data_IF_582104671903
#
_entry.id   IF_582104671903
#
_cell.length_a   1.000
_cell.length_b   1.000
_cell.length_c   1.000
_cell.angle_alpha   90.00
_cell.angle_beta   90.00
_cell.angle_gamma   90.00
#
_symmetry.space_group_name_H-M   'P 1'
#
loop_
_entity.id
_entity.type
_entity.pdbx_description
1 polymer ?
#
# COMPACT_ATOMS: atom_id res chain seq x y z
N UNK A 1 -8.41 5.83 -6.17
CA UNK A 1 -8.00 5.60 -7.99
C UNK A 1 -6.19 4.94 -7.35
N UNK A 2 -6.04 4.32 -8.63
CA UNK A 2 -4.87 3.22 -8.46
C UNK A 2 -4.43 3.75 -10.38
N UNK A 3 -3.47 4.14 -10.33
CA UNK A 3 -2.85 4.15 -11.44
C UNK A 3 -1.06 3.63 -11.56
N UNK A 4 -1.24 2.86 -12.25
CA UNK A 4 -0.04 1.71 -12.38
C UNK A 4 0.64 2.40 -13.66
N UNK A 5 2.32 2.72 -13.56
CA UNK A 5 2.90 3.02 -14.67
C UNK A 5 4.21 1.74 -14.64
N UNK A 6 4.73 2.17 -15.32
CA UNK A 6 5.55 0.78 -15.51
C UNK A 6 6.78 0.53 -14.29
N UNK A 7 7.08 1.69 -13.34
CA UNK A 7 8.04 1.25 -12.28
C UNK A 7 7.73 1.98 -11.56
N UNK A 8 6.02 2.44 -11.04
CA UNK A 8 5.53 2.90 -9.93
C UNK A 8 3.89 3.17 -9.92
N UNK A 9 3.72 2.89 -8.60
CA UNK A 9 2.10 3.03 -8.67
C UNK A 9 1.60 3.50 -8.11
N UNK A 10 0.81 4.79 -8.23
CA UNK A 10 0.23 5.80 -7.40
C UNK A 10 -0.88 5.38 -7.03
N UNK A 11 -1.46 5.96 -5.35
CA UNK A 11 -3.05 5.72 -5.17
C UNK A 11 -3.38 6.86 -4.12
N UNK A 12 -4.46 7.11 -4.79
CA UNK A 12 -4.80 8.91 -4.25
C UNK A 12 -6.22 8.36 -3.45
N UNK A 13 -6.34 8.10 -2.13
CA UNK A 13 -7.26 8.24 -1.10
C UNK A 13 -7.78 9.48 -0.92
N UNK A 14 -6.94 10.35 -1.04
CA UNK A 14 -7.73 11.59 -1.01
C UNK A 14 -8.47 12.16 -2.16
N UNK A 15 -8.73 11.76 -2.88
CA UNK A 15 -9.43 12.17 -3.90
C UNK A 15 -10.92 12.18 -4.30
N UNK A 16 -11.41 12.31 -2.94
CA UNK A 16 -12.55 13.55 -2.40
C UNK A 16 -13.99 11.93 -2.66
N UNK A 17 -14.01 11.45 -3.02
CA UNK A 17 -15.44 10.24 -3.30
C UNK A 17 -15.27 9.44 -2.35
N UNK A 18 -14.50 9.28 -1.62
CA UNK A 18 -14.40 8.20 -0.84
C UNK A 18 -14.32 8.74 0.74
N UNK A 19 -14.19 10.06 0.94
CA UNK A 19 -14.60 10.97 2.17
C UNK A 19 -15.81 11.53 3.08
N UNK A 20 -16.49 10.97 3.64
CA UNK A 20 -17.78 10.97 3.92
C UNK A 20 -17.36 12.74 5.03
N UNK A 21 -18.89 13.72 4.79
CA UNK A 21 -18.44 14.59 6.10
C UNK A 21 -18.74 13.88 7.40
N UNK A 22 -19.12 12.73 7.79
CA UNK A 22 -19.80 12.18 8.84
C UNK A 22 -18.72 11.67 9.39
N UNK A 23 -17.47 10.77 8.65
CA UNK A 23 -15.85 9.93 9.12
C UNK A 23 -15.16 10.94 9.57
N UNK A 24 -14.58 10.34 10.48
CA UNK A 24 -13.20 10.86 10.61
C UNK A 24 -12.21 10.46 9.61
N UNK A 25 -11.27 11.62 9.23
CA UNK A 25 -10.40 11.05 7.94
C UNK A 25 -9.64 10.09 8.58
N UNK A 26 -9.26 9.84 9.83
CA UNK A 26 -8.35 8.67 10.06
C UNK A 26 -9.48 7.01 9.74
N UNK A 27 -10.40 7.28 10.19
CA UNK A 27 -11.24 5.97 9.86
C UNK A 27 -11.52 5.80 8.40
N UNK A 28 -11.43 7.27 7.70
CA UNK A 28 -11.37 6.81 5.92
C UNK A 28 -9.78 6.84 5.99
N UNK A 29 -9.46 6.96 5.99
CA UNK A 29 -7.53 6.21 5.90
C UNK A 29 -7.56 4.62 6.24
N UNK A 30 -8.14 4.30 7.26
CA UNK A 30 -8.06 3.02 7.94
C UNK A 30 -8.28 2.17 7.24
N UNK A 31 -9.97 2.35 6.73
CA UNK A 31 -10.32 1.46 5.83
C UNK A 31 -10.17 1.41 3.99
N UNK A 32 -9.39 2.86 4.01
CA UNK A 32 -8.47 2.63 2.51
C UNK A 32 -7.22 1.77 2.66
N UNK A 33 -6.79 1.51 3.63
CA UNK A 33 -5.41 0.93 4.12
C UNK A 33 -5.86 0.22 4.01
N UNK A 34 -6.81 -0.80 4.56
CA UNK A 34 -7.12 -2.01 4.48
C UNK A 34 -7.38 -2.83 2.96
N UNK A 35 -8.54 -2.20 2.53
CA UNK A 35 -8.82 -2.52 1.12
C UNK A 35 -7.44 -2.14 0.07
N UNK A 36 -6.82 -1.09 -0.17
CA UNK A 36 -5.91 -1.09 -0.67
C UNK A 36 -4.58 -2.21 -0.97
N UNK A 37 -4.38 -2.80 0.58
CA UNK A 37 -3.29 -3.91 1.11
C UNK A 37 -4.13 -5.09 -0.01
N UNK A 38 -5.51 -5.06 0.16
CA UNK A 38 -6.14 -6.37 -0.38
C UNK A 38 -6.09 -6.16 -2.12
N UNK A 39 -6.19 -5.11 -2.75
CA UNK A 39 -5.85 -4.84 -4.25
C UNK A 39 -5.01 -5.07 -4.76
N UNK A 40 -3.68 -4.54 -4.08
CA UNK A 40 -2.32 -5.12 -4.48
C UNK A 40 -2.02 -5.87 -4.69
N UNK A 41 -2.34 -7.32 -3.78
CA UNK A 41 -2.38 -8.81 -3.68
C UNK A 41 -3.00 -8.93 -5.14
N UNK A 42 -4.09 -8.49 -4.73
CA UNK A 42 -5.34 -8.95 -6.37
C UNK A 42 -4.93 -8.64 -7.57
N UNK A 43 -4.12 -7.64 -7.78
CA UNK A 43 -4.02 -7.32 -8.87
C UNK A 43 -2.75 -7.40 -9.09
N UNK A 44 -1.54 -8.01 -8.26
CA UNK A 44 -0.41 -8.26 -8.14
C UNK A 44 0.64 -7.22 -8.56
N UNK A 45 -0.11 -6.04 -7.73
CA UNK A 45 0.98 -4.98 -8.26
C UNK A 45 2.36 -5.14 -7.72
N UNK A 46 3.42 -4.82 -8.70
CA UNK A 46 5.04 -4.97 -7.91
C UNK A 46 5.52 -3.41 -8.22
N UNK A 47 6.46 -3.22 -7.54
CA UNK A 47 7.28 -2.23 -7.82
C UNK A 47 7.14 -1.06 -6.40
N UNK A 48 7.20 0.20 -6.37
CA UNK A 48 7.36 1.14 -6.07
C UNK A 48 5.83 1.27 -5.60
N UNK A 49 5.18 1.76 -4.58
CA UNK A 49 3.69 1.80 -4.49
C UNK A 49 3.57 3.68 -3.41
N UNK A 50 2.77 4.36 -4.50
CA UNK A 50 3.76 5.54 -3.18
C UNK A 50 1.58 6.04 -2.88
N UNK A 51 1.15 5.90 -1.67
CA UNK A 51 -0.42 5.94 -1.38
C UNK A 51 -0.13 7.34 -0.88
N UNK A 52 -1.40 7.90 -0.91
CA UNK A 52 -1.73 9.46 -0.63
C UNK A 52 -2.92 9.54 0.54
N UNK A 53 -2.72 9.37 1.43
CA UNK A 53 -3.87 9.21 2.51
C UNK A 53 -4.05 10.46 2.66
N UNK A 54 -5.33 10.70 3.41
CA UNK A 54 -6.19 12.35 3.94
C UNK A 54 -4.96 12.54 4.32
N UNK A 55 -4.68 13.61 4.47
CA UNK A 55 -3.16 14.76 5.87
C UNK A 55 -4.52 14.41 7.08
N UNK A 56 -3.62 13.63 8.31
CA UNK A 56 -4.00 13.45 9.32
C UNK A 56 -3.17 14.66 10.24
N UNK A 57 -4.11 15.65 10.96
CA UNK A 57 -3.52 16.57 11.97
C UNK A 57 -3.17 16.22 13.45
N UNK A 58 -3.04 15.18 13.45
CA UNK A 58 -2.58 14.30 14.96
C UNK A 58 -1.09 13.35 14.72
N UNK A 59 -0.64 13.61 15.19
CA UNK A 59 0.77 12.56 15.02
C UNK A 59 0.38 11.38 15.58
N UNK A 60 -0.38 11.04 16.51
CA UNK A 60 -0.77 10.03 17.15
C UNK A 60 -1.95 9.03 15.75
N UNK A 61 -2.44 10.12 15.59
CA UNK A 61 -3.46 9.30 13.93
C UNK A 61 -2.77 8.69 13.21
N UNK A 62 -1.54 9.39 12.81
CA UNK A 62 -0.68 8.72 11.78
C UNK A 62 0.15 7.46 11.68
N UNK A 63 0.38 7.61 13.36
CA UNK A 63 1.17 6.39 14.11
C UNK A 63 0.22 5.38 14.29
N UNK A 64 -1.17 5.72 14.19
CA UNK A 64 -2.25 4.64 14.30
C UNK A 64 -2.63 4.03 13.07
N UNK A 65 -2.47 4.96 12.12
CA UNK A 65 -2.48 4.61 10.71
C UNK A 65 -1.97 3.38 9.41
N UNK A 66 0.06 3.96 10.26
CA UNK A 66 1.36 3.16 10.23
C UNK A 66 0.88 1.78 10.34
N UNK A 67 0.56 1.72 11.98
CA UNK A 67 0.33 0.56 12.80
C UNK A 67 -0.27 -0.32 12.32
N UNK A 68 -2.00 0.19 11.46
CA UNK A 68 -2.91 -0.66 11.61
C UNK A 68 -2.23 -1.42 9.70
N UNK A 69 -1.72 -0.28 9.41
CA UNK A 69 -0.95 -0.70 7.66
C UNK A 69 -0.07 -1.63 7.99
N UNK A 70 0.41 -1.77 8.91
CA UNK A 70 2.01 -2.85 8.62
C UNK A 70 0.97 -4.21 9.22
N UNK A 71 0.16 -3.94 10.36
CA UNK A 71 -0.57 -5.43 10.81
C UNK A 71 -1.32 -5.80 8.84
N UNK A 72 -2.33 -4.99 8.43
CA UNK A 72 -2.77 -5.70 7.27
C UNK A 72 -2.35 -6.22 6.16
N UNK A 73 -0.88 -5.72 6.13
CA UNK A 73 0.49 -6.04 5.05
C UNK A 73 0.42 -7.70 5.60
N UNK A 74 1.00 -7.33 7.06
CA UNK A 74 1.32 -8.71 7.77
C UNK A 74 0.03 -9.62 7.40
N UNK A 75 -1.41 -9.48 7.33
CA UNK A 75 -2.46 -10.47 7.49
C UNK A 75 -2.41 -11.01 6.07
N UNK A 76 -2.29 -10.27 5.05
CA UNK A 76 -2.59 -10.53 3.83
C UNK A 76 -1.21 -11.31 3.38
N UNK A 77 -0.03 -11.27 4.01
CA UNK A 77 1.10 -11.75 3.66
C UNK A 77 1.41 -11.42 2.06
N UNK A 78 0.92 -10.96 1.29
CA UNK A 78 1.21 -11.26 0.16
C UNK A 78 2.89 -10.27 -0.81
N UNK A 79 3.70 -10.08 0.19
CA UNK A 79 5.12 -9.55 0.15
C UNK A 79 5.10 -7.72 0.12
N UNK A 80 4.22 -7.64 0.74
CA UNK A 80 4.52 -5.99 0.48
C UNK A 80 5.23 -5.51 1.81
N UNK A 81 6.23 -4.45 1.67
CA UNK A 81 6.71 -4.24 2.42
C UNK A 81 6.30 -2.63 2.80
N UNK A 82 6.34 -1.95 3.85
CA UNK A 82 6.37 -1.10 4.24
C UNK A 82 7.57 -0.19 4.25
N UNK A 83 7.72 0.84 3.65
CA UNK A 83 9.14 1.62 3.74
C UNK A 83 9.38 2.31 4.64
N UNK A 84 8.35 3.89 4.08
CA UNK A 84 8.44 4.72 5.31
C UNK A 84 7.51 6.10 4.32
N UNK A 85 7.13 7.17 5.72
CA UNK A 85 5.90 7.89 5.11
C UNK A 85 6.76 9.21 5.04
N UNK A 86 6.88 9.68 3.74
CA UNK A 86 7.97 10.90 3.78
C UNK A 86 6.87 12.09 4.49
N UNK A 87 7.85 13.12 4.23
CA UNK A 87 7.49 14.59 4.80
C UNK A 87 6.48 15.04 4.68
N UNK A 88 5.60 14.62 3.24
CA UNK A 88 4.64 15.18 2.83
C UNK A 88 3.59 14.68 3.02
N UNK A 89 3.65 13.15 3.89
CA UNK A 89 2.91 12.40 4.41
C UNK A 89 2.60 11.12 3.16
N UNK A 90 3.12 11.13 2.58
CA UNK A 90 2.90 10.25 1.24
C UNK A 90 3.38 8.52 1.84
N UNK A 91 2.75 7.79 1.86
CA UNK A 91 3.38 6.34 2.30
C UNK A 91 4.08 5.85 1.15
N UNK A 92 5.21 5.15 1.61
CA UNK A 92 5.87 4.27 0.24
C UNK A 92 5.77 2.80 0.45
N UNK A 93 5.63 2.32 0.03
CA UNK A 93 5.56 0.57 -0.33
C UNK A 93 6.54 0.03 -1.32
N UNK A 94 6.83 -0.99 -0.87
CA UNK A 94 7.41 -1.94 -2.18
C UNK A 94 6.65 -3.32 -2.17
N UNK A 95 7.14 -4.16 -3.12
CA UNK A 95 6.73 -5.19 -3.30
C UNK A 95 6.94 -5.94 -4.40
N UNK A 96 7.66 -6.49 -4.16
CA UNK A 96 8.06 -7.82 -5.55
C UNK A 96 7.50 -8.55 -6.52
N UNK A 97 7.65 -8.14 -7.82
CA UNK A 97 7.43 -8.92 -8.86
C UNK A 97 6.73 -10.46 -8.37
N UNK A 98 5.68 -10.96 -8.32
CA UNK A 98 5.91 -12.48 -8.05
C UNK A 98 6.08 -13.11 -6.47
N UNK A 99 5.46 -12.45 -5.95
CA UNK A 99 5.59 -12.90 -4.81
C UNK A 99 5.96 -14.05 -4.17
N UNK A 100 6.79 -14.98 -4.67
CA UNK A 100 6.96 -15.90 -4.41
C UNK A 100 8.53 -15.53 -4.81
N UNK A 101 8.48 -16.01 -5.06
CA UNK A 101 9.60 -15.90 -5.20
C UNK A 101 10.64 -16.28 -6.12
N UNK A 102 10.74 -15.58 -6.02
CA UNK A 102 11.32 -16.32 -6.83
C UNK A 102 12.00 -17.55 -6.80
N UNK A 103 12.15 -18.27 -6.29
CA UNK A 103 12.35 -19.17 -6.20
C UNK A 103 11.86 -19.64 -6.99
N UNK A 104 10.70 -19.57 -6.69
CA UNK A 104 10.29 -20.41 -7.43
C UNK A 104 9.75 -20.03 -8.62
N UNK A 105 10.97 -19.02 -9.18
CA UNK A 105 11.00 -18.31 -9.83
C UNK A 105 12.05 -19.55 -10.22
N UNK A 106 12.64 -19.74 -9.86
CA UNK A 106 13.62 -19.83 -9.89
C UNK A 106 13.58 -20.91 -10.33
N UNK A 107 13.16 -21.26 -10.11
CA UNK A 107 13.14 -22.66 -10.50
C UNK A 107 12.54 -21.95 -11.58
N UNK A 108 12.75 -21.92 -11.25
CA UNK A 108 12.22 -22.06 -12.39
C UNK A 108 12.75 -20.78 -13.13
N UNK A 109 13.35 -20.47 -12.79
CA UNK A 109 13.64 -19.55 -12.93
C UNK A 109 14.05 -18.84 -13.24
N UNK A 110 14.18 -18.80 -13.00
CA UNK A 110 14.50 -17.87 -13.49
C UNK A 110 14.58 -17.08 -13.03
N UNK A 111 14.46 -16.79 -13.28
CA UNK A 111 14.90 -16.38 -13.24
C UNK A 111 14.18 -15.19 -13.17
N UNK A 112 14.85 -15.45 -12.88
CA UNK A 112 14.15 -15.09 -13.24
C UNK A 112 13.33 -14.56 -13.19
N UNK A 113 13.64 -14.88 -12.67
CA UNK A 113 13.41 -14.92 -12.99
C UNK A 113 13.07 -14.07 -12.94
N UNK A 114 13.09 -14.13 -12.12
CA UNK A 114 12.76 -13.70 -12.27
C UNK A 114 12.72 -13.85 -12.47
#
# INVERSE_FOLDING_TARGET
VIEQTEALTAVDVNSGKMVKKKDSFLKTNLEAAEELVRQIGLRNLSGMIIVDFINLKEKAEEEQLVSALKKYIQQENTGIVYVDMTRLGLVELTRKKNGKTLRELFADGRKEEV
#
